data_IF_937238139445
#
_entry.id   IF_937238139445
#
_cell.length_a   1.000
_cell.length_b   1.000
_cell.length_c   1.000
_cell.angle_alpha   90.00
_cell.angle_beta   90.00
_cell.angle_gamma   90.00
#
_symmetry.space_group_name_H-M   'P 1'
#
loop_
_entity.id
_entity.type
_entity.pdbx_description
1 polymer ?
#
# COMPACT_ATOMS: atom_id res chain seq x y z
N UNK A 1 23.31 26.65 17.33
CA UNK A 1 22.11 27.57 16.92
C UNK A 1 21.46 25.78 17.40
N UNK A 2 20.34 25.82 17.59
CA UNK A 2 19.32 24.65 17.68
C UNK A 2 18.44 24.24 17.16
N UNK A 3 18.41 23.54 16.15
CA UNK A 3 17.34 23.11 15.22
C UNK A 3 15.99 23.37 15.83
N UNK A 4 14.87 23.76 15.54
CA UNK A 4 13.47 23.77 16.33
C UNK A 4 12.92 22.47 15.87
N UNK A 5 12.79 21.82 16.40
CA UNK A 5 11.45 20.41 16.37
C UNK A 5 10.61 21.30 16.17
N UNK A 6 10.13 20.72 14.86
CA UNK A 6 8.33 20.47 14.64
C UNK A 6 7.92 19.76 15.45
N UNK A 7 7.16 20.20 16.29
CA UNK A 7 6.31 18.86 17.44
C UNK A 7 4.90 18.83 16.75
N UNK A 8 4.34 17.78 16.04
CA UNK A 8 3.53 17.49 15.12
C UNK A 8 2.46 16.54 15.87
N UNK A 9 1.38 17.14 16.42
CA UNK A 9 0.11 15.76 17.12
C UNK A 9 -0.87 15.59 16.36
N UNK A 10 -1.19 14.18 16.41
CA UNK A 10 -2.19 13.70 15.90
C UNK A 10 -3.28 13.63 17.00
N UNK A 11 -4.12 14.00 16.95
CA UNK A 11 -5.53 13.69 17.95
C UNK A 11 -6.78 13.59 16.63
N UNK A 12 -7.80 12.78 17.36
CA UNK A 12 -8.98 12.98 16.55
C UNK A 12 -9.09 13.27 14.99
N UNK A 13 -8.11 12.31 14.31
CA UNK A 13 -7.94 12.38 13.13
C UNK A 13 -7.59 13.41 12.30
N UNK A 14 -6.70 14.41 13.02
CA UNK A 14 -6.66 16.14 12.26
C UNK A 14 -4.93 16.37 12.60
N UNK A 15 -4.45 16.87 11.77
CA UNK A 15 -3.10 17.09 12.06
C UNK A 15 -2.87 18.31 12.76
N UNK A 16 -2.56 18.74 14.09
CA UNK A 16 -2.84 19.98 14.41
C UNK A 16 -1.16 20.33 14.47
N UNK A 17 -0.95 21.22 13.57
CA UNK A 17 0.49 22.28 13.91
C UNK A 17 0.47 23.04 15.16
N UNK A 18 1.77 22.85 15.93
CA UNK A 18 1.44 23.27 17.26
C UNK A 18 2.52 24.32 16.83
N UNK A 19 2.50 25.89 16.49
CA UNK A 19 3.21 27.02 16.50
C UNK A 19 2.71 28.46 16.02
N UNK A 20 3.05 29.19 16.17
CA UNK A 20 2.19 30.49 15.73
C UNK A 20 3.58 30.61 14.36
N UNK A 21 3.48 30.94 13.23
CA UNK A 21 4.56 31.26 11.67
C UNK A 21 4.08 32.68 11.97
N UNK A 22 5.06 33.51 12.60
CA UNK A 22 5.32 34.60 12.21
C UNK A 22 7.11 34.64 11.72
N UNK A 23 7.75 34.86 10.52
CA UNK A 23 8.45 34.94 9.78
C UNK A 23 8.46 36.60 10.04
N UNK A 24 10.24 36.95 10.34
CA UNK A 24 11.28 38.60 10.83
C UNK A 24 10.76 40.02 9.31
N UNK A 25 10.31 39.33 8.71
CA UNK A 25 10.27 39.96 7.03
C UNK A 25 8.05 40.18 7.00
N UNK A 26 8.01 40.09 7.25
CA UNK A 26 6.08 40.54 7.46
C UNK A 26 5.46 40.18 6.02
N UNK A 27 6.04 39.21 5.34
CA UNK A 27 4.87 39.02 4.06
C UNK A 27 3.71 38.22 4.44
N UNK A 28 2.45 38.59 3.96
CA UNK A 28 1.64 37.54 3.58
C UNK A 28 1.87 36.16 2.89
N UNK A 29 1.78 34.79 3.94
CA UNK A 29 1.19 33.38 3.51
C UNK A 29 0.48 33.32 2.46
N UNK A 30 0.71 33.08 1.42
CA UNK A 30 -0.31 32.24 0.24
C UNK A 30 -1.08 31.36 1.27
N UNK A 31 -2.44 31.14 1.36
CA UNK A 31 -3.13 30.04 2.20
C UNK A 31 -3.06 28.93 2.01
N UNK A 32 -1.76 28.07 2.39
CA UNK A 32 -2.63 26.53 1.90
C UNK A 32 -4.02 26.24 2.87
N UNK A 33 -4.82 25.84 1.96
CA UNK A 33 -6.33 25.63 2.89
C UNK A 33 -5.52 24.40 3.90
N UNK A 34 -5.96 24.95 5.64
CA UNK A 34 -5.40 24.37 6.73
C UNK A 34 -6.45 22.73 7.18
N UNK A 35 -7.12 21.74 5.72
CA UNK A 35 -7.33 20.82 5.70
C UNK A 35 -7.25 19.75 4.77
N UNK A 36 -6.33 19.12 5.12
CA UNK A 36 -5.88 17.77 4.11
C UNK A 36 -6.97 17.12 4.77
N UNK A 37 -8.10 16.61 3.86
CA UNK A 37 -8.96 16.01 4.65
C UNK A 37 -8.63 14.46 4.05
N UNK A 38 -7.67 13.97 4.74
CA UNK A 38 -7.34 12.34 4.67
C UNK A 38 -9.02 11.46 4.04
N UNK A 39 -9.43 11.48 3.23
CA UNK A 39 -10.35 10.42 2.84
C UNK A 39 -9.82 9.13 4.18
N UNK A 40 -10.65 8.59 4.97
CA UNK A 40 -10.59 7.92 6.00
C UNK A 40 -10.92 6.18 4.46
N UNK A 41 -10.08 5.63 4.17
CA UNK A 41 -10.90 4.35 3.75
C UNK A 41 -12.12 3.67 4.22
N UNK A 42 -13.50 4.29 3.29
CA UNK A 42 -14.77 3.86 4.32
C UNK A 42 -14.38 2.59 5.19
N UNK A 43 -14.86 2.72 6.42
CA UNK A 43 -14.93 1.80 7.74
C UNK A 43 -14.95 0.68 6.94
N UNK A 44 -14.24 -0.34 6.56
CA UNK A 44 -15.11 -2.57 6.07
C UNK A 44 -15.73 -2.38 6.99
N UNK A 45 -17.13 -2.51 7.41
CA UNK A 45 -17.30 -2.66 8.19
C UNK A 45 -16.75 -4.28 9.05
N UNK A 46 -16.85 -4.03 10.68
CA UNK A 46 -16.43 -5.23 11.60
C UNK A 46 -16.94 -6.36 11.00
N UNK A 47 -17.77 -6.62 10.43
CA UNK A 47 -17.44 -8.04 9.57
C UNK A 47 -16.86 -8.36 8.30
N UNK A 48 -16.74 -7.70 7.58
CA UNK A 48 -15.71 -7.78 6.10
C UNK A 48 -13.78 -7.99 6.79
N UNK A 49 -14.00 -7.32 7.78
CA UNK A 49 -12.99 -6.98 8.77
C UNK A 49 -12.14 -8.70 9.23
N UNK A 50 -12.91 -9.60 9.29
CA UNK A 50 -13.23 -11.03 10.12
C UNK A 50 -13.10 -12.26 8.91
N UNK A 51 -13.31 -11.76 7.27
CA UNK A 51 -13.59 -12.64 6.39
C UNK A 51 -11.85 -13.25 5.63
N UNK A 52 -11.49 -14.69 6.00
CA UNK A 52 -10.43 -15.02 5.48
C UNK A 52 -10.28 -14.22 3.89
N UNK A 53 -9.19 -13.64 3.95
CA UNK A 53 -8.99 -13.01 2.47
C UNK A 53 -7.24 -14.43 1.60
N UNK A 54 -8.05 -15.02 0.48
CA UNK A 54 -6.81 -15.33 -0.57
C UNK A 54 -5.87 -14.45 -0.62
N UNK A 55 -4.70 -14.59 -0.44
CA UNK A 55 -3.90 -13.48 -0.44
C UNK A 55 -2.84 -13.94 -1.91
N UNK A 56 -3.27 -13.06 -2.77
CA UNK A 56 -1.80 -12.89 -4.00
C UNK A 56 -0.47 -12.30 -3.61
N UNK A 57 0.57 -12.97 -3.59
CA UNK A 57 1.72 -11.53 -3.67
C UNK A 57 2.74 -11.59 -4.73
N UNK A 58 2.91 -10.63 -4.96
CA UNK A 58 3.92 -9.76 -5.78
C UNK A 58 5.26 -9.93 -5.26
N UNK A 59 6.48 -10.13 -5.52
CA UNK A 59 7.73 -10.09 -4.92
C UNK A 59 8.10 -11.31 -4.32
N UNK A 60 8.90 -12.33 -4.25
CA UNK A 60 9.57 -13.34 -3.37
C UNK A 60 10.64 -12.84 -2.52
N UNK A 61 11.35 -11.51 -2.72
CA UNK A 61 12.58 -11.41 -2.08
C UNK A 61 12.59 -11.06 -0.65
N UNK A 62 13.35 -10.13 -0.14
CA UNK A 62 13.27 -10.05 1.29
C UNK A 62 12.30 -9.65 1.89
N UNK A 63 11.01 -9.20 1.49
CA UNK A 63 10.18 -8.81 1.97
C UNK A 63 8.80 -10.03 2.09
N UNK A 64 9.06 -9.93 0.80
CA UNK A 64 7.89 -11.01 0.05
C UNK A 64 8.34 -12.77 0.63
N UNK A 65 9.08 -13.18 0.92
CA UNK A 65 9.59 -14.31 1.38
C UNK A 65 9.28 -14.90 2.91
N UNK A 66 9.34 -13.80 4.14
CA UNK A 66 8.75 -13.94 5.01
C UNK A 66 7.38 -13.86 5.38
N UNK A 67 7.15 -12.87 4.44
CA UNK A 67 5.69 -12.62 4.54
C UNK A 67 5.04 -13.94 4.50
N UNK A 68 4.98 -14.38 3.07
CA UNK A 68 4.68 -16.03 2.25
C UNK A 68 4.66 -16.51 3.31
N UNK A 69 5.84 -16.37 4.13
CA UNK A 69 6.24 -17.61 5.01
C UNK A 69 5.30 -17.84 6.11
N UNK A 70 4.75 -16.24 6.77
CA UNK A 70 3.78 -16.30 7.82
C UNK A 70 2.47 -16.77 7.36
N UNK A 71 2.17 -16.61 6.49
CA UNK A 71 0.92 -16.60 5.69
C UNK A 71 0.57 -18.53 5.74
N UNK A 72 1.98 -18.93 4.97
CA UNK A 72 1.89 -20.51 5.02
C UNK A 72 1.96 -21.02 6.60
N UNK A 73 2.59 -20.30 7.36
CA UNK A 73 2.34 -20.99 8.93
C UNK A 73 0.69 -20.40 9.44
N UNK A 74 0.25 -19.63 9.00
CA UNK A 74 -0.79 -19.18 9.74
C UNK A 74 -0.38 -18.29 10.66
N UNK A 75 0.61 -17.56 10.44
CA UNK A 75 0.49 -16.74 11.40
C UNK A 75 0.32 -15.05 11.43
N UNK A 76 -0.81 -15.56 9.67
CA UNK A 76 -1.14 -14.15 9.56
C UNK A 76 -3.03 -14.15 9.71
N UNK A 77 -3.04 -14.70 11.13
CA UNK A 77 -4.72 -15.31 11.30
C UNK A 77 -4.96 -16.14 10.06
N UNK A 78 -6.23 -16.34 9.96
CA UNK A 78 -7.07 -16.78 9.10
C UNK A 78 -7.14 -16.24 7.21
N UNK A 79 -5.96 -15.73 7.13
CA UNK A 79 -5.66 -15.46 5.81
C UNK A 79 -4.73 -16.73 5.16
N UNK A 80 -4.93 -17.03 4.24
CA UNK A 80 -4.04 -17.97 3.34
C UNK A 80 -3.76 -17.18 1.78
N UNK A 81 -2.21 -17.85 1.89
CA UNK A 81 -1.22 -17.64 0.30
C UNK A 81 -2.32 -18.22 -0.82
N UNK A 82 -2.26 -17.66 -1.71
CA UNK A 82 -3.30 -18.00 -2.70
C UNK A 82 -2.35 -18.09 -4.04
N UNK A 83 -1.19 -17.48 -3.90
CA UNK A 83 -0.15 -17.58 -5.46
C UNK A 83 1.17 -16.46 -5.16
N UNK A 84 1.92 -17.12 -5.75
CA UNK A 84 2.89 -16.21 -5.31
C UNK A 84 3.57 -15.42 -7.03
N UNK A 85 4.09 -14.34 -7.23
CA UNK A 85 4.46 -14.20 -8.38
C UNK A 85 5.75 -13.34 -8.39
N UNK A 86 6.77 -14.43 -9.40
CA UNK A 86 8.33 -13.76 -9.42
C UNK A 86 8.78 -13.68 -10.18
N UNK A 87 9.97 -13.36 -10.52
CA UNK A 87 10.37 -12.76 -11.96
C UNK A 87 11.38 -14.45 -12.10
N UNK A 88 12.23 -14.56 -11.23
CA UNK A 88 12.84 -15.94 -11.17
C UNK A 88 12.41 -16.59 -10.15
N UNK A 89 11.34 -17.02 -10.57
CA UNK A 89 10.57 -18.41 -9.38
C UNK A 89 11.58 -19.53 -8.94
N UNK A 90 11.54 -19.70 -7.79
CA UNK A 90 11.77 -20.77 -7.12
C UNK A 90 10.59 -21.40 -5.98
N UNK A 91 10.28 -22.60 -5.98
CA UNK A 91 9.78 -23.09 -5.29
C UNK A 91 9.77 -22.49 -3.89
N UNK A 92 9.32 -22.42 -2.89
CA UNK A 92 8.90 -21.50 -1.73
C UNK A 92 8.15 -22.65 -0.39
N UNK A 93 9.46 -23.35 0.03
CA UNK A 93 8.95 -24.46 1.40
C UNK A 93 7.83 -25.11 0.22
N UNK A 94 7.75 -26.15 -0.39
CA UNK A 94 6.80 -26.58 -1.32
C UNK A 94 5.41 -25.61 -1.99
N UNK A 95 5.96 -24.33 -1.68
CA UNK A 95 4.51 -23.90 -2.31
C UNK A 95 5.16 -22.99 -4.05
N UNK A 96 4.16 -23.40 -4.83
CA UNK A 96 4.37 -23.05 -6.54
C UNK A 96 5.03 -21.60 -6.46
N UNK A 97 5.86 -21.01 -6.96
CA UNK A 97 5.93 -19.96 -7.76
C UNK A 97 5.90 -19.55 -9.21
N UNK A 98 4.56 -18.73 -9.45
CA UNK A 98 4.46 -18.35 -10.83
C UNK A 98 5.87 -17.23 -11.05
N UNK A 99 5.57 -17.18 -12.62
CA UNK A 99 6.45 -15.79 -13.16
C UNK A 99 5.21 -15.19 -14.42
N UNK A 100 4.26 -16.12 -14.16
CA UNK A 100 3.19 -15.51 -15.48
C UNK A 100 2.27 -14.46 -14.77
N UNK A 101 2.58 -13.03 -15.03
CA UNK A 101 1.59 -12.08 -14.24
C UNK A 101 0.26 -12.27 -14.72
N UNK A 102 -0.27 -12.70 -15.83
CA UNK A 102 -1.65 -12.75 -16.40
C UNK A 102 -2.70 -14.23 -15.64
N UNK A 103 -2.03 -15.09 -15.26
CA UNK A 103 -2.04 -16.04 -14.66
C UNK A 103 -2.17 -15.98 -12.83
N UNK A 104 -1.21 -15.09 -12.91
CA UNK A 104 -1.05 -14.48 -11.56
C UNK A 104 -2.62 -13.62 -11.03
N UNK A 105 -2.67 -12.73 -12.41
CA UNK A 105 -3.83 -11.54 -11.81
C UNK A 105 -5.20 -12.41 -11.71
N UNK A 106 -5.09 -13.54 -13.09
CA UNK A 106 -6.85 -14.13 -12.86
C UNK A 106 -6.92 -15.03 -11.91
N UNK A 107 -5.77 -14.92 -10.38
CA UNK A 107 -6.07 -16.20 -9.65
C UNK A 107 -7.44 -15.95 -8.77
N UNK A 108 -8.12 -14.62 -8.12
CA UNK A 108 -9.01 -14.14 -8.13
C UNK A 108 -8.77 -14.56 -6.89
N UNK A 109 -8.09 -13.42 -6.30
CA UNK A 109 -7.43 -12.60 -5.37
C UNK A 109 -8.48 -11.33 -4.33
N UNK A 110 -8.56 -12.09 -3.17
CA UNK A 110 -9.21 -10.84 -2.54
C UNK A 110 -8.18 -9.82 -1.75
N UNK A 111 -6.81 -9.98 -1.74
CA UNK A 111 -6.04 -9.23 -1.39
C UNK A 111 -4.92 -9.48 -2.09
N UNK A 112 -3.80 -8.70 -2.60
CA UNK A 112 -2.82 -8.47 -3.48
C UNK A 112 -1.53 -7.68 -2.18
N UNK A 113 -0.68 -8.32 -2.16
CA UNK A 113 0.63 -7.47 -1.06
C UNK A 113 1.64 -7.69 -2.70
N UNK A 114 2.02 -6.34 -2.75
CA UNK A 114 3.10 -5.69 -3.84
C UNK A 114 4.21 -5.63 -2.87
N UNK A 115 5.19 -6.89 -2.88
CA UNK A 115 6.73 -6.58 -2.28
C UNK A 115 8.02 -7.05 -3.46
N UNK A 116 7.46 -6.78 -4.73
CA UNK A 116 8.25 -6.73 -5.96
C UNK A 116 9.33 -5.62 -6.18
N UNK A 117 9.36 -4.35 -5.67
CA UNK A 117 9.96 -3.34 -6.02
C UNK A 117 9.59 -2.43 -7.24
N UNK A 118 9.78 -1.13 -7.25
CA UNK A 118 8.99 0.04 -8.11
C UNK A 118 8.55 -0.58 -9.17
N UNK A 119 9.64 -1.28 -9.84
CA UNK A 119 9.32 -2.05 -11.44
C UNK A 119 8.03 -2.71 -11.59
N UNK A 120 7.90 -3.91 -10.34
CA UNK A 120 6.66 -4.64 -10.51
C UNK A 120 5.62 -3.99 -9.93
N UNK A 121 5.64 -2.75 -9.01
CA UNK A 121 4.43 -1.75 -8.98
C UNK A 121 3.99 -1.46 -9.86
N UNK A 122 4.92 -0.44 -10.61
CA UNK A 122 4.62 0.19 -12.04
C UNK A 122 3.72 -0.69 -12.78
N UNK A 123 4.03 -1.71 -13.52
CA UNK A 123 3.74 -2.82 -14.05
C UNK A 123 2.70 -3.62 -13.73
N UNK A 124 2.15 -3.52 -12.64
CA UNK A 124 1.22 -4.82 -12.27
C UNK A 124 0.31 -4.00 -11.41
N UNK A 125 0.43 -3.36 -10.33
CA UNK A 125 -0.69 -2.61 -9.33
C UNK A 125 -1.70 -1.70 -10.05
N UNK A 126 -1.89 -1.48 -11.03
CA UNK A 126 -3.24 -0.91 -11.54
C UNK A 126 -4.05 -1.38 -11.82
N UNK A 127 -3.53 -2.94 -12.63
CA UNK A 127 -4.03 -3.87 -13.08
C UNK A 127 -4.41 -4.83 -11.62
N UNK A 128 -3.84 -4.73 -11.08
CA UNK A 128 -4.60 -5.59 -9.68
C UNK A 128 -5.87 -4.77 -8.80
N UNK A 129 -5.53 -3.21 -8.78
CA UNK A 129 -6.14 -2.71 -7.75
C UNK A 129 -7.23 -2.45 -9.05
N UNK A 130 -7.60 -2.78 -9.95
CA UNK A 130 -8.98 -3.10 -11.09
C UNK A 130 -9.86 -4.18 -10.10
N UNK A 131 -8.69 -5.43 -9.60
CA UNK A 131 -9.85 -6.70 -9.42
C UNK A 131 -9.91 -6.64 -8.11
N UNK A 132 -9.04 -6.25 -6.67
CA UNK A 132 -8.77 -6.26 -5.93
C UNK A 132 -8.26 -5.46 -4.79
N UNK A 133 -8.34 -5.00 -3.42
CA UNK A 133 -7.79 -4.95 -2.91
C UNK A 133 -5.52 -5.18 -3.25
N UNK A 134 -5.20 -4.00 -2.73
CA UNK A 134 -3.70 -3.67 -2.88
C UNK A 134 -3.21 -3.26 -1.52
N UNK A 135 -2.27 -3.86 -1.25
CA UNK A 135 -1.19 -3.43 -0.27
C UNK A 135 0.26 -3.39 -0.39
N UNK A 136 0.99 -2.37 -1.07
CA UNK A 136 2.13 -2.03 -1.76
C UNK A 136 2.84 -1.64 -1.01
N UNK A 137 4.34 -2.14 -0.51
CA UNK A 137 5.80 -1.94 0.04
C UNK A 137 6.44 -0.63 -0.61
N UNK A 138 6.29 -1.03 -1.93
CA UNK A 138 7.05 0.02 -2.80
C UNK A 138 6.30 1.79 -3.20
N UNK A 139 6.84 2.73 -2.61
CA UNK A 139 5.96 3.98 -2.66
C UNK A 139 6.69 4.78 -3.73
N UNK A 140 8.01 4.82 -4.28
CA UNK A 140 8.81 5.40 -4.86
C UNK A 140 8.12 5.76 -6.68
N UNK A 141 7.68 4.45 -6.74
CA UNK A 141 6.90 4.63 -8.37
C UNK A 141 5.72 5.86 -8.25
N UNK A 142 4.97 5.99 -6.83
CA UNK A 142 3.86 7.23 -6.73
C UNK A 142 4.66 8.93 -6.80
N UNK A 143 6.09 8.80 -7.04
CA UNK A 143 6.47 9.99 -6.88
C UNK A 143 6.49 10.86 -8.44
N UNK A 144 5.63 9.81 -9.37
CA UNK A 144 5.47 10.25 -10.71
C UNK A 144 3.65 10.35 -10.36
N UNK A 145 3.83 12.20 -10.99
CA UNK A 145 2.05 12.39 -11.07
C UNK A 145 0.87 12.27 -11.67
N UNK A 146 1.72 11.39 -12.66
CA UNK A 146 0.30 10.48 -13.73
C UNK A 146 0.42 9.00 -13.17
N UNK A 147 1.44 8.81 -12.69
CA UNK A 147 1.03 6.80 -12.37
C UNK A 147 0.01 7.54 -10.98
N UNK A 148 0.77 8.02 -9.76
CA UNK A 148 -0.19 8.76 -9.06
C UNK A 148 -1.92 8.86 -8.73
N UNK A 149 -1.96 10.01 -9.88
CA UNK A 149 -3.32 10.02 -10.58
C UNK A 149 -4.43 8.98 -11.05
N UNK A 150 -3.56 8.25 -11.78
CA UNK A 150 -4.38 7.10 -12.50
C UNK A 150 -4.73 5.90 -10.93
N UNK A 151 -3.74 5.69 -10.06
CA UNK A 151 -3.67 4.95 -9.20
C UNK A 151 -4.76 4.99 -8.45
N UNK A 152 -5.01 6.61 -8.04
CA UNK A 152 -6.03 6.98 -7.34
C UNK A 152 -7.30 7.12 -7.78
N UNK A 153 -7.84 7.37 -9.47
CA UNK A 153 -9.08 7.65 -10.39
C UNK A 153 -9.44 5.71 -10.14
N UNK A 154 -8.67 5.00 -9.95
CA UNK A 154 -8.47 3.36 -9.82
C UNK A 154 -9.66 3.18 -8.22
N UNK A 155 -8.58 3.76 -7.35
CA UNK A 155 -9.35 3.64 -5.56
C UNK A 155 -10.42 4.34 -5.85
N UNK A 156 -10.55 5.52 -6.28
CA UNK A 156 -11.96 5.74 -5.73
C UNK A 156 -13.16 6.03 -6.51
N UNK A 157 -12.81 4.95 -7.49
CA UNK A 157 -14.22 4.11 -8.28
C UNK A 157 -15.06 3.60 -7.54
N UNK A 158 -14.62 3.02 -5.81
CA UNK A 158 -15.37 1.49 -5.77
C UNK A 158 -16.31 2.09 -4.00
#
# INVERSE_FOLDING_TARGET
MRGRRQDIAIRDDKIHRIGRDLDPAGHATIGVPDTLVLHRPRPASSLDARQMKRVGLIGCGAIGRPVARALLAGKAGSHSLAAVLARAPRDLDGFPVTDTADRFLAGGHDLIIEAGGPAAFRALVPAALERCEVWAVSPVPLADPLLEREIRGISGSG
#
